data_IF_934371030285
#
_entry.id   IF_934371030285
#
_cell.length_a   1.000
_cell.length_b   1.000
_cell.length_c   1.000
_cell.angle_alpha   90.00
_cell.angle_beta   90.00
_cell.angle_gamma   90.00
#
_symmetry.space_group_name_H-M   'P 1'
#
loop_
_entity.id
_entity.type
_entity.pdbx_description
1 polymer ?
#
# COMPACT_ATOMS: atom_id res chain seq x y z
N UNK A 1 -15.73 5.30 16.69
CA UNK A 1 -14.95 5.25 15.62
C UNK A 1 -13.30 4.15 16.52
N UNK A 2 -13.31 3.36 16.11
CA UNK A 2 -12.09 2.13 17.20
C UNK A 2 -11.12 2.73 17.30
N UNK A 3 -10.49 3.10 18.18
CA UNK A 3 -9.17 3.96 18.87
C UNK A 3 -8.14 3.09 18.40
N UNK A 4 -8.04 1.70 18.46
CA UNK A 4 -7.14 0.79 18.36
C UNK A 4 -6.76 0.79 16.71
N UNK A 5 -8.00 0.65 15.83
CA UNK A 5 -7.35 0.56 14.54
C UNK A 5 -6.80 1.72 13.86
N UNK A 6 -6.54 2.82 14.39
CA UNK A 6 -6.10 4.26 13.85
C UNK A 6 -4.75 4.52 14.66
N UNK A 7 -4.79 3.97 15.72
CA UNK A 7 -3.31 3.58 16.47
C UNK A 7 -2.70 2.18 15.56
N UNK A 8 -3.07 1.34 15.10
CA UNK A 8 -2.18 0.52 14.35
C UNK A 8 -1.66 0.85 12.97
N UNK A 9 -2.68 1.62 12.41
CA UNK A 9 -2.14 2.46 11.09
C UNK A 9 -1.40 3.08 11.10
N UNK A 10 -1.51 3.73 12.18
CA UNK A 10 -0.28 4.87 12.49
C UNK A 10 1.06 4.20 12.99
N UNK A 11 1.11 3.21 13.73
CA UNK A 11 2.25 2.35 13.85
C UNK A 11 3.07 1.63 12.58
N UNK A 12 1.72 1.27 11.69
CA UNK A 12 2.05 0.56 10.37
C UNK A 12 2.87 1.61 9.67
N UNK A 13 2.23 2.93 8.88
CA UNK A 13 3.01 3.46 8.51
C UNK A 13 4.73 4.30 8.87
N UNK A 14 4.89 4.26 10.15
CA UNK A 14 5.51 4.52 11.31
C UNK A 14 6.72 3.18 10.80
N UNK A 15 6.56 1.92 10.54
CA UNK A 15 7.34 0.60 10.26
C UNK A 15 8.02 1.19 9.24
N UNK A 16 6.84 1.50 8.11
CA UNK A 16 6.93 1.27 6.84
C UNK A 16 8.29 2.80 6.49
N UNK A 17 7.76 3.94 7.11
CA UNK A 17 9.31 4.91 7.14
C UNK A 17 10.38 4.74 7.84
N UNK A 18 10.39 4.20 8.53
CA UNK A 18 11.69 3.51 8.97
C UNK A 18 12.86 2.69 8.06
N UNK A 19 11.73 1.43 7.17
CA UNK A 19 11.92 1.15 5.79
C UNK A 19 12.43 2.04 5.15
N UNK A 20 12.11 2.78 4.50
CA UNK A 20 11.63 3.90 3.54
C UNK A 20 12.68 5.04 3.57
N UNK A 21 13.15 5.63 4.86
CA UNK A 21 13.57 6.43 5.02
C UNK A 21 15.45 6.45 4.94
N UNK A 22 15.83 4.91 4.37
CA UNK A 22 17.09 4.70 3.79
C UNK A 22 16.95 3.97 2.20
N UNK A 23 16.06 4.39 1.51
CA UNK A 23 15.73 3.86 0.13
C UNK A 23 15.33 5.04 -0.75
N UNK A 24 14.87 5.19 -1.67
CA UNK A 24 14.68 5.44 -2.75
C UNK A 24 14.52 7.50 -2.53
N UNK A 25 14.02 7.69 -1.67
CA UNK A 25 13.58 9.16 -1.14
C UNK A 25 14.85 9.69 0.12
N UNK A 26 15.55 8.81 0.20
CA UNK A 26 16.90 8.92 1.90
C UNK A 26 16.98 10.19 2.04
N UNK A 27 17.49 11.51 1.00
CA UNK A 27 17.57 12.86 0.66
C UNK A 27 16.79 13.63 1.57
N UNK A 28 15.32 13.21 1.56
CA UNK A 28 13.82 13.73 2.13
C UNK A 28 13.50 12.99 3.62
N UNK A 29 14.03 12.12 3.77
CA UNK A 29 13.41 11.58 4.36
C UNK A 29 14.73 10.77 5.80
N UNK A 30 15.65 10.63 5.42
CA UNK A 30 16.51 10.77 6.66
C UNK A 30 16.67 11.69 7.90
N UNK A 31 16.64 13.08 7.28
CA UNK A 31 15.97 14.24 8.29
C UNK A 31 15.30 14.92 7.62
N UNK A 32 13.98 14.30 7.63
CA UNK A 32 12.96 15.54 7.35
C UNK A 32 13.17 16.35 8.27
N UNK A 33 12.13 17.21 7.15
CA UNK A 33 11.94 19.08 7.22
C UNK A 33 10.70 19.63 6.89
N UNK A 34 9.68 20.33 7.03
CA UNK A 34 9.15 20.63 6.37
C UNK A 34 8.76 21.31 5.19
N UNK A 35 9.86 21.83 4.67
CA UNK A 35 10.56 22.21 2.90
C UNK A 35 10.76 20.24 2.37
N UNK A 36 11.46 19.61 3.15
CA UNK A 36 11.92 18.38 2.37
C UNK A 36 10.48 17.61 2.35
N UNK A 37 9.86 17.50 3.08
CA UNK A 37 8.90 16.55 3.03
C UNK A 37 7.55 16.91 1.77
N UNK A 38 7.41 18.72 2.16
CA UNK A 38 6.55 18.96 1.04
C UNK A 38 6.91 18.92 -0.24
N UNK A 39 8.67 19.07 -0.95
CA UNK A 39 8.78 19.08 -1.94
C UNK A 39 9.09 17.45 -2.28
N UNK A 40 9.01 16.25 -1.74
CA UNK A 40 8.85 15.09 -1.81
C UNK A 40 7.35 14.64 -1.90
N UNK A 41 6.83 15.75 -1.26
CA UNK A 41 5.18 15.02 -2.22
C UNK A 41 4.96 15.94 -3.05
N UNK A 42 5.37 16.83 -3.51
CA UNK A 42 5.21 17.55 -4.84
C UNK A 42 5.59 16.06 -5.92
N UNK A 43 7.17 15.83 -5.85
CA UNK A 43 7.93 14.75 -6.70
C UNK A 43 6.83 13.53 -6.52
N UNK A 44 6.02 13.11 -5.65
CA UNK A 44 5.37 12.21 -5.61
C UNK A 44 4.11 12.27 -6.33
N UNK A 45 3.16 13.56 -6.45
CA UNK A 45 2.10 13.73 -7.32
C UNK A 45 2.24 14.24 -8.36
N UNK A 46 4.02 14.66 -8.78
CA UNK A 46 4.33 14.86 -10.43
C UNK A 46 4.58 13.30 -10.97
N UNK A 47 4.00 12.08 -10.52
CA UNK A 47 4.82 11.00 -11.04
C UNK A 47 3.57 10.13 -10.88
N UNK A 48 2.40 10.54 -11.63
CA UNK A 48 0.97 9.81 -11.61
C UNK A 48 0.36 9.27 -10.23
N UNK A 49 -0.17 10.10 -9.27
CA UNK A 49 -0.81 10.05 -7.93
C UNK A 49 -2.53 9.69 -8.56
N UNK A 50 -2.69 8.44 -7.45
CA UNK A 50 -4.04 7.47 -7.16
C UNK A 50 -5.20 9.02 -7.49
N UNK A 51 -6.23 8.74 -7.37
CA UNK A 51 -7.42 10.06 -7.36
C UNK A 51 -7.69 10.05 -5.73
N UNK A 52 -7.63 8.55 -5.05
CA UNK A 52 -7.57 8.45 -3.23
C UNK A 52 -6.42 9.84 -2.84
N UNK A 53 -5.28 9.07 -3.17
CA UNK A 53 -3.73 10.37 -2.91
C UNK A 53 -4.48 12.18 -3.21
N UNK A 54 -4.90 12.25 -4.32
CA UNK A 54 -5.64 13.94 -4.93
C UNK A 54 -6.26 13.70 -3.73
N UNK A 55 -7.44 13.17 -3.71
CA UNK A 55 -8.42 13.89 -2.50
C UNK A 55 -7.73 14.22 -1.17
N UNK A 56 -6.92 13.03 -0.68
CA UNK A 56 -5.60 13.24 0.34
C UNK A 56 -5.15 15.08 0.30
N UNK A 57 -4.21 14.99 -0.77
CA UNK A 57 -3.91 16.21 -0.87
C UNK A 57 -4.71 17.37 -1.14
N UNK A 58 -5.62 17.33 -1.68
CA UNK A 58 -6.95 18.37 -1.44
C UNK A 58 -7.18 18.42 -0.09
N UNK A 59 -7.43 17.64 0.77
CA UNK A 59 -8.19 18.13 2.09
C UNK A 59 -7.25 18.79 3.26
N UNK A 60 -6.22 18.16 3.03
CA UNK A 60 -5.42 18.60 3.82
C UNK A 60 -4.33 19.84 3.52
N UNK A 61 -4.36 20.07 1.80
CA UNK A 61 -4.32 21.65 1.49
C UNK A 61 -5.21 22.59 1.02
N UNK A 62 -6.13 22.27 1.18
CA UNK A 62 -7.48 22.96 0.59
C UNK A 62 -6.88 23.75 -0.80
N UNK A 63 -6.50 22.58 -1.61
CA UNK A 63 -6.12 23.50 -2.74
C UNK A 63 -5.91 22.23 -3.68
N UNK A 64 -6.60 22.34 -5.30
CA UNK A 64 -6.43 21.29 -6.24
C UNK A 64 -5.08 21.06 -6.78
N UNK A 65 -4.13 19.65 -6.93
CA UNK A 65 -3.11 19.65 -7.88
C UNK A 65 -3.04 20.06 -8.97
N UNK A 66 -2.15 20.69 -9.24
CA UNK A 66 -2.24 21.85 -11.02
C UNK A 66 -0.61 21.92 -10.97
N UNK A 67 0.06 21.56 -11.84
CA UNK A 67 1.44 21.65 -12.01
C UNK A 67 1.32 23.35 -12.33
N UNK A 68 0.73 23.92 -12.50
CA UNK A 68 0.76 25.57 -12.82
C UNK A 68 1.15 26.18 -11.44
N UNK A 69 0.24 25.66 -10.24
CA UNK A 69 0.25 26.40 -9.07
C UNK A 69 1.59 26.06 -7.99
N UNK A 70 2.35 25.53 -8.96
CA UNK A 70 3.78 25.29 -7.87
C UNK A 70 4.10 26.77 -6.94
N UNK A 71 4.17 27.93 -6.98
CA UNK A 71 4.05 28.68 -5.68
C UNK A 71 2.73 28.86 -4.95
N UNK A 72 1.89 28.16 -5.09
CA UNK A 72 0.34 28.46 -4.16
C UNK A 72 0.94 27.30 -2.77
N UNK A 73 1.85 26.16 -3.75
CA UNK A 73 2.07 25.21 -2.58
C UNK A 73 3.16 25.30 -2.11
N UNK A 74 4.19 26.44 -2.27
CA UNK A 74 5.42 26.27 -1.16
C UNK A 74 4.97 27.21 -0.25
N UNK A 75 3.45 28.23 -0.71
CA UNK A 75 3.51 28.34 1.00
C UNK A 75 2.48 27.17 2.01
N UNK A 76 2.20 26.53 1.71
CA UNK A 76 1.78 25.24 2.63
C UNK A 76 2.68 24.85 3.36
N UNK A 77 3.46 25.06 3.29
CA UNK A 77 4.88 24.41 4.11
C UNK A 77 4.66 24.05 5.94
N UNK A 78 3.58 24.89 6.11
CA UNK A 78 3.55 24.92 7.43
C UNK A 78 2.34 23.57 8.16
N UNK A 79 1.79 22.76 7.01
CA UNK A 79 0.87 21.84 7.02
C UNK A 79 1.26 20.33 7.13
N UNK A 80 2.26 20.29 6.53
CA UNK A 80 3.82 19.21 7.02
C UNK A 80 4.07 19.40 8.31
N UNK A 81 4.18 20.17 8.99
CA UNK A 81 4.34 20.27 10.46
C UNK A 81 4.37 19.01 11.20
N UNK A 82 2.74 18.74 11.21
CA UNK A 82 2.31 17.74 11.98
C UNK A 82 3.22 16.50 11.14
N UNK A 83 3.13 16.29 9.70
CA UNK A 83 3.79 14.82 9.20
C UNK A 83 5.66 15.03 10.08
N UNK A 84 6.06 15.94 9.92
CA UNK A 84 7.48 15.85 10.35
C UNK A 84 7.85 15.59 11.76
N UNK A 85 6.53 15.96 12.42
CA UNK A 85 6.84 15.56 13.96
C UNK A 85 6.21 14.17 14.66
N UNK A 86 5.49 13.44 13.60
CA UNK A 86 5.07 12.61 13.37
C UNK A 86 5.83 11.17 13.13
N UNK A 87 6.98 11.59 12.14
CA UNK A 87 7.67 10.61 11.40
C UNK A 87 9.52 10.74 12.40
N UNK A 88 9.26 11.97 13.19
CA UNK A 88 10.27 11.86 14.07
C UNK A 88 9.79 11.78 15.70
N UNK A 89 9.09 10.52 15.87
CA UNK A 89 7.60 9.99 16.99
C UNK A 89 7.99 11.30 18.21
N UNK A 90 8.16 12.57 17.95
CA UNK A 90 7.98 13.86 18.85
C UNK A 90 6.48 13.79 19.25
N UNK A 91 5.47 14.04 18.28
CA UNK A 91 4.16 14.10 18.31
C UNK A 91 2.82 12.97 17.84
N UNK A 92 1.99 12.47 18.16
CA UNK A 92 1.04 11.97 17.88
C UNK A 92 -0.31 12.43 17.21
N UNK A 93 0.11 12.96 16.01
CA UNK A 93 -1.09 13.76 14.83
C UNK A 93 -2.54 13.20 15.69
N UNK A 94 -3.49 13.98 15.75
CA UNK A 94 -4.93 14.19 15.66
C UNK A 94 -5.54 13.54 14.39
N UNK A 95 -4.94 14.72 13.46
CA UNK A 95 -5.74 15.03 12.12
C UNK A 95 -5.19 13.92 10.90
N UNK A 96 -6.42 12.97 10.90
CA UNK A 96 -6.18 12.34 9.97
C UNK A 96 -5.87 12.44 8.57
N UNK A 97 -5.87 13.65 7.78
CA UNK A 97 -5.96 14.07 6.65
C UNK A 97 -4.01 13.98 6.77
N UNK A 98 -3.10 14.46 8.08
CA UNK A 98 -1.84 14.17 7.75
C UNK A 98 -1.76 13.19 8.41
N UNK A 99 -2.40 12.33 8.69
CA UNK A 99 -1.56 10.75 8.50
C UNK A 99 -1.97 10.34 7.10
N UNK A 100 -2.69 10.30 7.09
CA UNK A 100 -3.21 9.77 5.42
C UNK A 100 -1.94 10.45 4.23
N UNK A 101 -1.35 11.77 4.08
CA UNK A 101 -0.19 12.02 3.80
C UNK A 101 0.91 11.43 4.46
N UNK A 102 1.18 11.41 5.21
CA UNK A 102 2.09 10.58 5.89
C UNK A 102 2.32 8.93 5.21
N UNK A 103 1.46 8.39 5.33
CA UNK A 103 1.18 7.43 4.49
C UNK A 103 1.55 7.05 3.02
N UNK A 104 1.06 8.30 2.12
CA UNK A 104 1.40 8.63 0.75
C UNK A 104 3.05 8.95 0.63
N UNK A 105 3.56 9.81 1.62
CA UNK A 105 5.05 9.81 1.28
C UNK A 105 5.72 8.43 1.85
N UNK A 106 5.29 7.65 2.31
CA UNK A 106 6.49 6.25 2.57
C UNK A 106 5.51 5.37 1.92
N UNK A 107 5.26 6.11 0.56
CA UNK A 107 4.45 4.81 0.17
C UNK A 107 3.56 3.36 0.48
N UNK A 108 2.89 3.92 1.55
CA UNK A 108 2.09 2.94 2.65
C UNK A 108 0.96 2.53 1.52
N UNK A 109 0.73 1.10 0.99
CA UNK A 109 -0.47 1.36 0.07
C UNK A 109 -1.93 1.05 0.48
N UNK A 110 -2.05 0.37 2.34
CA UNK A 110 -3.59 0.43 2.47
C UNK A 110 -3.59 2.16 2.76
N UNK A 111 -3.72 2.56 2.20
CA UNK A 111 -4.25 4.37 1.99
C UNK A 111 -5.51 4.83 0.84
N UNK A 112 -6.28 5.66 1.61
CA UNK A 112 -6.59 5.95 2.89
C UNK A 112 -6.73 5.36 4.00
N UNK A 113 -6.34 5.75 5.08
CA UNK A 113 -7.05 5.14 6.35
C UNK A 113 -9.04 4.42 6.13
N UNK A 114 -9.37 4.77 5.10
CA UNK A 114 -10.92 4.16 5.27
C UNK A 114 -10.47 2.73 4.78
N UNK A 115 -10.43 2.52 3.59
CA UNK A 115 -9.06 1.33 3.07
C UNK A 115 -8.47 0.29 4.23
N UNK A 116 -8.06 0.96 5.13
CA UNK A 116 -7.06 0.37 5.85
C UNK A 116 -8.19 -0.37 6.83
N UNK A 117 -9.11 0.23 7.18
CA UNK A 117 -9.86 -0.10 8.37
C UNK A 117 -10.83 -0.80 7.61
N UNK A 118 -11.38 -0.60 5.99
CA UNK A 118 -12.36 -1.77 5.62
C UNK A 118 -11.17 -3.38 5.40
N UNK A 119 -10.18 -3.27 5.63
CA UNK A 119 -8.82 -4.58 5.40
C UNK A 119 -9.07 -5.17 6.48
N UNK A 120 -8.83 -4.23 7.40
CA UNK A 120 -8.83 -4.68 9.14
C UNK A 120 -10.25 -5.49 9.43
N UNK A 121 -11.12 -5.05 9.07
CA UNK A 121 -11.93 -5.87 9.40
C UNK A 121 -12.44 -7.12 8.70
N UNK A 122 -12.31 -7.44 7.60
CA UNK A 122 -11.88 -8.66 6.20
C UNK A 122 -10.93 -9.41 6.93
N UNK A 123 -9.94 -9.16 7.94
CA UNK A 123 -9.00 -10.35 8.54
C UNK A 123 -9.15 -10.68 9.46
N UNK A 124 -10.52 -10.85 10.20
CA UNK A 124 -10.83 -11.65 11.04
C UNK A 124 -11.43 -12.82 10.78
N UNK A 125 -11.20 -12.97 8.97
CA UNK A 125 -11.22 -14.28 8.68
C UNK A 125 -10.05 -14.97 7.78
N UNK A 126 -8.76 -15.17 8.27
CA UNK A 126 -7.76 -15.87 7.79
C UNK A 126 -7.48 -17.35 7.82
N UNK A 127 -8.44 -18.25 6.73
CA UNK A 127 -8.18 -19.63 7.15
C UNK A 127 -8.36 -19.88 5.73
N UNK A 128 -9.84 -19.47 5.50
CA UNK A 128 -10.31 -20.36 4.02
C UNK A 128 -9.92 -20.46 2.94
N UNK A 129 -8.72 -19.34 2.45
CA UNK A 129 -8.14 -19.15 1.00
C UNK A 129 -7.63 -19.76 0.99
N UNK A 130 -6.30 -20.41 1.89
CA UNK A 130 -5.16 -21.50 1.56
C UNK A 130 -5.76 -22.64 1.27
N UNK A 131 -6.60 -22.84 1.63
CA UNK A 131 -7.46 -24.27 1.36
C UNK A 131 -7.86 -24.32 0.36
N UNK A 132 -8.83 -23.54 -0.38
CA UNK A 132 -9.18 -23.50 -1.70
C UNK A 132 -7.59 -23.77 -2.76
N UNK A 133 -7.15 -22.84 -2.50
CA UNK A 133 -5.90 -23.27 -3.38
C UNK A 133 -5.17 -24.72 -3.74
N UNK A 134 -4.94 -24.98 -2.21
CA UNK A 134 -4.26 -26.43 -2.33
C UNK A 134 -5.37 -27.36 -2.57
N UNK A 135 -6.48 -27.48 -2.23
CA UNK A 135 -7.50 -28.01 -3.08
C UNK A 135 -7.79 -28.59 -4.20
N UNK A 136 -7.38 -26.76 -5.15
CA UNK A 136 -7.51 -27.38 -6.80
C UNK A 136 -5.75 -27.62 -7.26
N UNK A 137 -5.14 -27.44 -6.59
CA UNK A 137 -3.93 -27.69 -7.39
C UNK A 137 -3.60 -29.24 -6.54
N UNK A 138 -4.39 -30.29 -6.09
CA UNK A 138 -4.25 -32.04 -5.83
C UNK A 138 -5.24 -32.30 -6.89
N UNK A 139 -6.25 -31.64 -7.35
CA UNK A 139 -7.32 -32.26 -8.57
C UNK A 139 -6.65 -32.22 -9.89
N UNK A 140 -6.07 -30.80 -9.89
CA UNK A 140 -5.67 -31.11 -11.14
C UNK A 140 -4.41 -31.90 -11.19
N UNK A 141 -3.57 -32.16 -10.34
CA UNK A 141 -2.21 -33.06 -10.84
C UNK A 141 -3.28 -34.90 -10.12
N UNK A 142 -4.37 -34.96 -10.07
CA UNK A 142 -4.92 -36.39 -9.92
C UNK A 142 -5.27 -36.68 -11.48
N UNK A 143 -5.76 -35.48 -12.18
CA UNK A 143 -6.65 -35.41 -13.44
C UNK A 143 -4.96 -35.73 -14.80
N UNK A 144 -4.51 -34.72 -14.25
CA UNK A 144 -2.91 -35.43 -15.30
C UNK A 144 -2.64 -36.29 -14.85
N UNK A 145 -2.38 -37.55 -14.00
CA UNK A 145 -1.74 -38.87 -14.06
C UNK A 145 -2.94 -39.65 -14.87
N UNK A 146 -4.00 -40.03 -14.54
CA UNK A 146 -4.80 -40.47 -14.73
C UNK A 146 -4.77 -40.49 -16.40
N UNK A 147 -4.69 -39.36 -17.68
CA UNK A 147 -4.62 -39.19 -18.92
C UNK A 147 -3.43 -39.95 -19.44
N UNK A 148 -2.23 -39.92 -18.40
CA UNK A 148 -0.98 -40.79 -18.86
C UNK A 148 -1.13 -41.88 -18.81
N UNK A 149 -2.18 -42.61 -18.17
CA UNK A 149 -2.38 -44.07 -18.55
C UNK A 149 -3.08 -44.24 -18.91
N UNK A 150 -3.88 -43.53 -19.48
CA UNK A 150 -4.59 -43.88 -20.65
C UNK A 150 -3.96 -44.11 -21.94
N UNK A 151 -3.33 -43.52 -22.20
CA UNK A 151 -2.55 -43.00 -23.15
C UNK A 151 -1.67 -44.34 -23.50
N UNK A 152 -0.71 -44.64 -22.70
CA UNK A 152 0.14 -46.08 -22.56
C UNK A 152 -0.61 -47.33 -22.93
N UNK A 153 -2.11 -47.22 -22.43
CA UNK A 153 -2.43 -48.41 -22.67
C UNK A 153 -3.29 -48.65 -23.78
N UNK A 154 -3.46 -47.60 -24.66
CA UNK A 154 -3.90 -47.46 -26.19
C UNK A 154 -2.97 -47.70 -26.73
N UNK A 155 -1.75 -47.34 -26.75
CA UNK A 155 -0.67 -47.59 -27.76
C UNK A 155 -0.23 -49.05 -27.37
N UNK A 156 -0.27 -50.07 -26.52
CA UNK A 156 0.14 -51.13 -26.62
C UNK A 156 -0.76 -52.25 -27.18
N UNK A 157 -2.35 -51.90 -27.06
CA UNK A 157 -3.19 -52.42 -27.64
C UNK A 157 -3.36 -52.24 -29.30
N UNK A 158 -2.81 -51.05 -30.03
CA UNK A 158 -2.51 -51.01 -31.24
C UNK A 158 -1.42 -51.80 -31.80
N UNK A 159 -0.21 -52.08 -31.17
CA UNK A 159 1.00 -52.63 -31.65
C UNK A 159 0.58 -54.68 -31.98
N UNK A 160 -0.47 -54.57 -31.16
CA UNK A 160 -1.05 -55.93 -31.15
C UNK A 160 -1.82 -56.92 -32.31
N UNK A 161 -2.55 -55.76 -33.49
CA UNK A 161 -3.38 -55.94 -34.30
C UNK A 161 -2.77 -55.50 -35.68
N UNK A 162 -1.53 -55.41 -35.69
CA UNK A 162 -0.67 -55.17 -37.04
C UNK A 162 0.60 -56.43 -37.48
#
# INVERSE_FOLDING_TARGET
MNTNTLKQYKKAIRAKYDIEKERKYFDYLYKPSRGKLRDLCWLIFENNPTQDDLNVFRNLLSLDFDHTKKNKFKEKKDKFRPIETFFKGETDPSNIDAINMAAILVDFHPRPFKKFYENSKTEEKPVKRIEKAKAVFEKKNAEKKEKTKKRSFFLDFKSMFF
#
